data_IF_046320667714
#
_entry.id   IF_046320667714
#
_cell.length_a   1.000
_cell.length_b   1.000
_cell.length_c   1.000
_cell.angle_alpha   90.00
_cell.angle_beta   90.00
_cell.angle_gamma   90.00
#
_symmetry.space_group_name_H-M   'P 1'
#
loop_
_entity.id
_entity.type
_entity.pdbx_description
1 polymer ?
#
# COMPACT_ATOMS: atom_id res chain seq x y z
N UNK A 1 -20.21 20.60 49.99
CA UNK A 1 -20.41 19.13 50.01
C UNK A 1 -21.55 18.89 48.67
N UNK A 2 -22.48 19.51 48.64
CA UNK A 2 -23.24 19.19 47.13
C UNK A 2 -22.65 19.66 45.92
N UNK A 3 -20.98 20.77 45.75
CA UNK A 3 -20.58 20.49 44.62
C UNK A 3 -19.61 19.71 44.40
N UNK A 4 -18.81 19.29 45.45
CA UNK A 4 -18.13 18.34 45.40
C UNK A 4 -18.71 16.51 45.28
N UNK A 5 -19.79 16.63 45.80
CA UNK A 5 -20.71 15.31 45.46
C UNK A 5 -21.29 15.26 43.29
N UNK A 6 -21.27 16.62 43.36
CA UNK A 6 -21.94 17.18 41.58
C UNK A 6 -20.67 16.80 40.55
N UNK A 7 -19.41 17.13 41.11
CA UNK A 7 -17.99 16.78 40.44
C UNK A 7 -17.75 15.21 40.50
N UNK A 8 -18.17 14.19 41.31
CA UNK A 8 -17.98 12.67 41.38
C UNK A 8 -18.79 12.37 40.48
N UNK A 9 -19.82 12.82 40.66
CA UNK A 9 -20.72 12.32 39.55
C UNK A 9 -20.28 12.93 38.06
N UNK A 10 -19.89 13.31 37.92
CA UNK A 10 -19.70 14.11 36.31
C UNK A 10 -18.63 13.15 36.19
N UNK A 11 -17.25 12.91 36.53
CA UNK A 11 -16.44 11.84 36.87
C UNK A 11 -16.46 10.41 36.79
N UNK A 12 -17.58 10.20 36.99
CA UNK A 12 -17.92 8.68 37.32
C UNK A 12 -18.80 8.36 36.19
N UNK A 13 -20.02 9.33 35.62
CA UNK A 13 -20.24 9.35 34.42
C UNK A 13 -19.64 9.05 32.88
N UNK A 14 -18.46 10.36 32.83
CA UNK A 14 -17.93 10.07 31.91
C UNK A 14 -16.82 8.83 31.79
N UNK A 15 -16.03 8.30 32.72
CA UNK A 15 -15.35 6.95 33.20
C UNK A 15 -16.50 5.76 32.56
N UNK A 16 -17.73 5.94 32.89
CA UNK A 16 -18.58 4.82 32.19
C UNK A 16 -18.91 5.20 30.82
N UNK A 17 -19.05 6.36 30.47
CA UNK A 17 -18.90 6.58 29.03
C UNK A 17 -17.86 5.99 27.79
N UNK A 18 -16.69 6.28 28.39
CA UNK A 18 -15.11 5.48 28.14
C UNK A 18 -15.22 4.70 27.92
N UNK A 19 -15.63 3.80 28.69
CA UNK A 19 -15.19 2.18 28.89
C UNK A 19 -16.26 1.31 28.27
N UNK A 20 -17.78 2.27 27.79
CA UNK A 20 -18.40 2.19 26.88
C UNK A 20 -17.87 1.80 25.35
N UNK A 21 -17.73 3.18 25.25
CA UNK A 21 -16.85 3.66 23.82
C UNK A 21 -15.65 2.54 23.73
N UNK A 22 -15.23 1.95 24.30
CA UNK A 22 -13.99 1.61 24.24
C UNK A 22 -14.54 0.21 23.52
N UNK A 23 -15.88 -0.22 24.50
CA UNK A 23 -16.31 -1.88 23.71
C UNK A 23 -16.88 -1.21 22.59
N UNK A 24 -17.13 -0.73 21.94
CA UNK A 24 -18.33 -0.55 20.90
C UNK A 24 -17.43 0.10 19.85
N UNK A 25 -16.49 0.93 19.96
CA UNK A 25 -16.20 1.42 19.04
C UNK A 25 -15.61 0.50 17.52
N UNK A 26 -14.84 -0.37 17.73
CA UNK A 26 -14.55 -1.40 16.51
C UNK A 26 -15.43 -2.37 16.45
N UNK A 27 -16.73 -2.54 17.01
CA UNK A 27 -17.65 -3.20 16.45
C UNK A 27 -18.44 -2.54 15.29
N UNK A 28 -18.76 -3.80 14.38
CA UNK A 28 -19.00 -3.03 13.40
C UNK A 28 -18.70 -2.19 12.60
N UNK A 29 -17.47 -2.35 12.48
CA UNK A 29 -16.57 -1.52 11.61
C UNK A 29 -15.94 -1.97 10.87
N UNK A 30 -15.69 -2.27 9.44
CA UNK A 30 -15.33 -2.73 8.22
C UNK A 30 -14.47 -1.82 7.82
N UNK A 31 -12.86 -2.45 7.84
CA UNK A 31 -12.42 -1.29 7.05
C UNK A 31 -11.42 -2.39 5.54
N UNK A 32 -11.32 -2.33 3.93
CA UNK A 32 -11.24 -3.54 3.06
C UNK A 32 -10.33 -2.26 2.31
N UNK A 33 -9.26 -2.91 1.49
CA UNK A 33 -8.08 -2.08 0.79
C UNK A 33 -8.05 -2.98 0.02
N UNK A 34 -8.11 -2.40 -1.26
CA UNK A 34 -8.10 -3.15 -2.78
C UNK A 34 -6.84 -2.33 -3.59
N UNK A 35 -5.93 -2.92 -4.21
CA UNK A 35 -5.46 -2.63 -5.61
C UNK A 35 -6.11 -2.67 -6.55
N UNK A 36 -6.10 -1.73 -7.58
CA UNK A 36 -6.72 -1.90 -8.97
C UNK A 36 -5.96 -1.40 -9.66
N UNK A 37 -5.28 -2.09 -11.01
CA UNK A 37 -5.09 -3.32 -11.27
C UNK A 37 -4.69 -4.21 -10.61
N UNK A 38 -4.77 -5.50 -10.32
CA UNK A 38 -3.85 -6.25 -9.54
C UNK A 38 -2.92 -6.64 -10.18
N UNK A 39 -2.66 -6.13 -11.44
CA UNK A 39 -1.41 -6.41 -12.06
C UNK A 39 -1.15 -5.19 -12.76
N UNK A 40 -0.20 -5.01 -12.52
CA UNK A 40 0.53 -3.50 -13.08
C UNK A 40 1.68 -3.76 -14.16
N UNK A 41 1.86 -2.84 -14.81
CA UNK A 41 3.66 -2.91 -15.38
C UNK A 41 4.38 -2.11 -14.72
N UNK A 42 5.78 -1.90 -14.61
CA UNK A 42 6.84 -1.22 -13.69
C UNK A 42 6.37 0.22 -14.62
N UNK A 43 6.67 1.27 -13.74
CA UNK A 43 6.04 2.36 -14.54
C UNK A 43 5.30 3.29 -14.85
N UNK A 44 3.95 2.09 -14.18
CA UNK A 44 2.67 2.31 -14.92
C UNK A 44 1.81 2.88 -13.47
N UNK A 45 0.67 3.18 -13.78
CA UNK A 45 0.17 3.66 -12.42
C UNK A 45 -1.36 2.77 -12.00
N UNK A 46 -1.34 2.68 -10.72
CA UNK A 46 -2.57 2.04 -10.55
C UNK A 46 -3.12 2.56 -9.15
N UNK A 47 -4.17 1.79 -8.80
CA UNK A 47 -5.04 2.68 -7.65
C UNK A 47 -5.14 1.80 -6.75
N UNK A 48 -4.75 2.55 -5.31
CA UNK A 48 -5.80 1.73 -4.03
C UNK A 48 -6.99 2.96 -3.32
N UNK A 49 -8.04 1.73 -3.07
CA UNK A 49 -9.08 1.80 -2.55
C UNK A 49 -9.15 1.42 -1.82
N UNK A 50 -9.54 2.72 -0.66
CA UNK A 50 -9.61 2.13 0.79
C UNK A 50 -11.39 2.62 1.13
N UNK A 51 -11.79 1.22 1.55
CA UNK A 51 -13.11 1.39 2.13
C UNK A 51 -13.70 1.12 3.84
N UNK A 52 -13.79 2.30 4.20
CA UNK A 52 -14.48 1.80 4.99
C UNK A 52 -15.70 2.56 5.37
N UNK A 53 -16.11 1.14 6.49
CA UNK A 53 -18.13 1.07 6.84
C UNK A 53 -18.27 1.19 8.07
N UNK A 54 -18.66 2.09 7.88
CA UNK A 54 -19.66 1.92 9.84
C UNK A 54 -20.96 1.75 9.44
N UNK A 55 -21.77 0.71 10.17
CA UNK A 55 -22.82 -0.30 10.55
C UNK A 55 -23.03 -0.07 11.81
N UNK A 56 -23.35 0.91 12.33
CA UNK A 56 -23.49 1.29 13.79
C UNK A 56 -23.93 2.75 14.06
N UNK A 57 -24.93 2.95 14.96
CA UNK A 57 -25.74 4.15 15.36
C UNK A 57 -24.82 5.14 16.10
N UNK A 58 -22.92 5.29 16.20
CA UNK A 58 -22.66 6.13 16.68
C UNK A 58 -21.37 6.32 15.10
N UNK A 59 -21.20 7.77 15.38
CA UNK A 59 -19.99 7.96 14.45
C UNK A 59 -18.85 8.47 15.31
N UNK A 60 -17.63 7.89 14.16
CA UNK A 60 -16.79 8.06 14.85
C UNK A 60 -15.32 9.13 13.77
N UNK A 61 -15.72 10.10 14.86
CA UNK A 61 -14.37 11.48 14.47
C UNK A 61 -13.25 10.30 14.79
N UNK A 62 -12.50 11.02 14.02
CA UNK A 62 -10.85 11.41 13.94
C UNK A 62 -10.29 10.00 13.56
N UNK A 63 -10.90 9.33 12.64
CA UNK A 63 -9.78 7.09 12.40
C UNK A 63 -8.97 7.73 11.73
N UNK A 64 -7.84 6.98 12.15
CA UNK A 64 -6.41 7.19 11.44
C UNK A 64 -6.28 5.80 10.77
N UNK A 65 -6.12 5.11 9.54
CA UNK A 65 -5.72 3.94 9.23
C UNK A 65 -4.48 4.63 8.62
N UNK A 66 -3.70 3.32 9.46
CA UNK A 66 -2.30 3.21 9.62
C UNK A 66 -1.99 1.88 8.12
N UNK A 67 -1.32 2.20 6.89
CA UNK A 67 -0.91 1.39 6.49
C UNK A 67 0.43 1.23 5.98
N UNK A 68 1.12 0.13 5.79
CA UNK A 68 2.35 -0.68 5.85
C UNK A 68 2.19 -0.56 4.14
N UNK A 69 3.04 -0.39 3.70
CA UNK A 69 3.14 -0.25 1.86
C UNK A 69 4.46 -0.48 1.59
N UNK A 70 5.34 -0.99 0.48
CA UNK A 70 6.33 -0.92 -0.03
C UNK A 70 6.78 0.60 -0.65
N UNK A 71 7.88 0.66 -0.79
CA UNK A 71 8.60 1.86 -0.82
C UNK A 71 8.55 1.83 -2.04
N UNK A 72 8.37 0.76 -3.14
CA UNK A 72 8.16 1.19 -4.38
C UNK A 72 6.75 1.46 -5.42
N UNK A 73 5.92 1.67 -4.27
CA UNK A 73 5.02 2.46 -4.55
C UNK A 73 5.17 3.94 -3.96
N UNK A 74 4.85 4.88 -5.34
CA UNK A 74 5.31 6.65 -5.27
C UNK A 74 3.64 6.94 -5.29
N UNK A 75 2.99 7.49 -4.47
CA UNK A 75 1.97 7.99 -4.32
C UNK A 75 2.42 9.68 -4.44
N UNK A 76 1.16 10.22 -5.39
CA UNK A 76 1.26 11.68 -6.13
C UNK A 76 1.12 12.48 -4.71
N UNK A 77 0.43 11.98 -3.83
CA UNK A 77 -0.23 12.88 -2.41
C UNK A 77 0.66 12.48 -1.16
N UNK A 78 2.14 13.32 -1.38
CA UNK A 78 3.38 12.97 -0.41
C UNK A 78 2.91 13.50 1.24
N UNK A 79 2.15 13.78 1.10
CA UNK A 79 1.72 14.92 2.86
C UNK A 79 1.29 14.10 3.82
N UNK A 80 1.45 13.03 3.57
CA UNK A 80 1.21 11.87 5.21
C UNK A 80 1.54 10.66 5.21
N UNK A 81 3.22 10.71 4.70
CA UNK A 81 4.07 9.91 4.55
C UNK A 81 5.70 9.89 5.28
N UNK A 82 5.75 8.80 5.67
CA UNK A 82 7.07 8.99 6.39
C UNK A 82 8.01 7.63 5.38
N UNK A 83 9.10 8.19 5.25
CA UNK A 83 9.90 7.63 4.40
C UNK A 83 10.63 7.01 5.46
N UNK A 84 10.45 5.04 5.40
CA UNK A 84 11.21 4.19 5.98
C UNK A 84 11.19 3.03 4.72
N UNK A 85 12.21 2.33 5.15
CA UNK A 85 12.12 1.00 4.05
C UNK A 85 10.61 0.59 3.60
N UNK A 86 9.45 0.67 4.89
CA UNK A 86 8.50 0.48 4.62
C UNK A 86 7.73 1.63 4.92
N UNK A 87 7.19 2.22 3.56
CA UNK A 87 6.05 3.25 3.56
C UNK A 87 5.16 3.13 4.46
N UNK A 88 4.77 4.04 5.48
CA UNK A 88 3.57 4.31 6.42
C UNK A 88 2.79 5.17 5.85
N UNK A 89 1.76 4.85 5.63
CA UNK A 89 0.88 6.17 5.61
C UNK A 89 -0.50 6.20 6.46
N UNK A 90 -0.63 7.61 6.73
CA UNK A 90 -1.38 7.47 8.04
C UNK A 90 -2.57 8.54 7.67
N UNK A 91 -4.35 7.97 7.10
CA UNK A 91 -5.09 8.59 6.14
C UNK A 91 -6.29 8.81 7.81
N UNK A 92 -6.25 9.92 7.81
CA UNK A 92 -7.30 10.38 9.05
C UNK A 92 -8.98 10.28 8.00
N UNK A 93 -9.89 9.69 8.87
CA UNK A 93 -11.31 9.43 8.54
C UNK A 93 -12.35 10.29 9.99
N UNK A 94 -13.06 10.63 8.95
CA UNK A 94 -14.29 11.11 9.82
C UNK A 94 -15.71 10.55 9.29
N UNK A 95 -16.11 9.18 9.66
CA UNK A 95 -17.29 8.27 9.38
C UNK A 95 -18.68 8.42 9.81
N UNK A 96 -19.31 8.91 9.49
CA UNK A 96 -21.13 9.14 10.42
C UNK A 96 -21.57 7.74 10.19
N UNK A 97 -22.78 7.83 11.10
CA UNK A 97 -23.01 6.83 11.47
C UNK A 97 -24.15 6.26 10.14
N UNK A 98 -24.13 4.69 10.64
CA UNK A 98 -24.37 4.02 9.01
C UNK A 98 -24.15 4.75 7.94
N UNK A 99 -22.36 5.02 7.56
CA UNK A 99 -22.03 5.57 6.22
C UNK A 99 -21.07 4.94 5.95
N UNK A 100 -20.71 4.42 4.19
CA UNK A 100 -19.74 4.39 3.82
C UNK A 100 -18.77 4.93 3.20
N UNK A 101 -17.53 5.45 3.70
CA UNK A 101 -16.28 6.31 2.54
C UNK A 101 -15.77 5.38 1.88
N UNK A 102 -15.04 5.64 0.88
CA UNK A 102 -14.21 5.27 0.10
C UNK A 102 -13.01 6.01 -0.77
N UNK A 103 -12.25 5.94 -0.61
CA UNK A 103 -11.45 6.56 -0.82
C UNK A 103 -10.18 6.41 -2.08
N UNK A 104 -9.85 6.92 -2.85
CA UNK A 104 -9.39 6.33 -4.17
C UNK A 104 -8.10 7.57 -4.23
N UNK A 105 -6.81 6.28 -4.14
CA UNK A 105 -5.45 7.05 -4.24
C UNK A 105 -4.56 6.35 -5.26
N UNK A 106 -4.00 7.00 -6.02
CA UNK A 106 -3.04 7.14 -7.32
C UNK A 106 -1.69 7.02 -6.86
N UNK A 107 -1.30 5.48 -7.29
CA UNK A 107 0.37 5.21 -7.36
C UNK A 107 1.06 4.86 -8.66
N UNK A 108 2.49 5.20 -8.40
CA UNK A 108 2.69 4.94 -9.46
C UNK A 108 3.97 3.53 -9.16
N UNK A 109 3.84 2.38 -9.63
CA UNK A 109 4.79 1.65 -9.36
C UNK A 109 6.06 1.66 -10.02
N UNK A 110 7.16 1.46 -9.21
CA UNK A 110 8.57 1.55 -9.53
C UNK A 110 9.40 1.21 -9.55
N UNK A 111 9.08 -0.35 -9.18
CA UNK A 111 10.08 -1.91 -8.94
C UNK A 111 8.79 -2.95 -9.44
N UNK A 112 9.64 -3.48 -10.26
CA UNK A 112 9.23 -5.15 -10.26
C UNK A 112 8.98 -6.01 -8.89
N UNK A 113 8.01 -7.10 -9.07
CA UNK A 113 8.07 -7.62 -8.23
C UNK A 113 6.25 -8.42 -7.17
N UNK A 114 6.12 -9.07 -6.11
CA UNK A 114 5.21 -9.17 -5.67
C UNK A 114 5.09 -8.74 -4.52
N UNK A 115 4.07 -7.66 -4.09
CA UNK A 115 3.61 -6.60 -3.00
C UNK A 115 2.40 -7.03 -2.03
N UNK A 116 2.43 -7.35 -1.13
CA UNK A 116 1.52 -7.90 -0.03
C UNK A 116 1.16 -6.31 0.87
N UNK A 117 -0.26 -5.96 0.98
CA UNK A 117 -0.48 -5.44 2.04
C UNK A 117 -1.22 -6.35 3.25
N UNK A 118 -0.13 -6.59 4.31
CA UNK A 118 -0.96 -7.61 5.10
C UNK A 118 -1.66 -7.10 6.75
N UNK A 119 -1.10 -6.14 6.55
CA UNK A 119 -1.96 -5.25 8.37
C UNK A 119 -2.21 -4.38 7.72
N UNK A 120 -3.55 -3.97 8.48
CA UNK A 120 -4.36 -2.09 8.54
C UNK A 120 -4.23 -1.91 10.31
N UNK A 121 -3.55 -1.05 10.32
CA UNK A 121 -3.87 -0.49 11.65
C UNK A 121 -4.96 0.89 12.11
N UNK A 122 -6.07 0.66 12.90
CA UNK A 122 -7.17 1.14 12.78
C UNK A 122 -6.65 1.63 14.14
N UNK A 123 -6.53 3.08 13.85
CA UNK A 123 -6.61 3.85 15.55
C UNK A 123 -7.86 4.71 15.72
N UNK A 124 -8.19 4.52 16.47
CA UNK A 124 -9.51 5.81 16.57
C UNK A 124 -9.14 6.49 18.25
N UNK A 125 -9.35 7.60 18.07
CA UNK A 125 -9.48 8.09 19.33
C UNK A 125 -10.76 8.70 19.76
N UNK A 126 -10.59 8.54 20.94
CA UNK A 126 -11.99 8.88 22.01
C UNK A 126 -12.41 9.96 21.71
N UNK A 127 -13.84 9.95 22.22
CA UNK A 127 -14.71 11.07 21.71
C UNK A 127 -14.07 12.73 22.23
N UNK A 128 -13.62 12.80 23.34
CA UNK A 128 -12.77 14.01 23.76
C UNK A 128 -11.37 14.01 23.35
N UNK A 129 -10.94 12.87 22.19
CA UNK A 129 -9.64 12.68 22.34
C UNK A 129 -8.70 12.59 23.49
N UNK A 130 -8.54 12.08 24.23
CA UNK A 130 -8.00 11.51 25.51
C UNK A 130 -6.84 10.73 25.42
N UNK A 131 -7.57 9.09 24.46
CA UNK A 131 -6.74 7.66 24.04
C UNK A 131 -6.81 8.01 22.62
N UNK A 132 -6.21 7.33 22.85
CA UNK A 132 -5.89 6.57 21.03
C UNK A 132 -6.44 4.58 21.59
N UNK A 133 -7.28 4.65 20.93
CA UNK A 133 -8.02 2.92 20.66
C UNK A 133 -7.49 2.13 19.28
N UNK A 134 -6.54 1.26 19.14
CA UNK A 134 -5.76 0.83 18.10
C UNK A 134 -6.35 -0.59 17.64
N UNK A 135 -6.54 -0.84 16.88
CA UNK A 135 -7.09 -2.45 16.21
C UNK A 135 -6.49 -2.94 15.25
N UNK A 136 -5.66 -3.69 15.25
CA UNK A 136 -5.05 -4.42 14.10
C UNK A 136 -5.82 -5.41 13.56
N UNK A 137 -6.20 -5.17 11.46
CA UNK A 137 -7.21 -5.31 11.22
C UNK A 137 -6.04 -6.46 9.56
N UNK A 138 -6.66 -7.85 9.14
CA UNK A 138 -6.02 -8.59 8.76
C UNK A 138 -6.25 -8.08 7.11
N UNK A 139 -5.20 -7.70 5.93
CA UNK A 139 -6.02 -7.93 4.78
C UNK A 139 -5.16 -8.65 4.05
N UNK A 140 -5.68 -9.44 3.03
CA UNK A 140 -5.04 -9.91 2.10
C UNK A 140 -4.86 -9.26 0.79
N UNK A 141 -4.57 -8.26 0.41
CA UNK A 141 -4.01 -7.25 -0.41
C UNK A 141 -2.96 -7.50 -1.02
N UNK A 142 -2.61 -8.17 -2.50
CA UNK A 142 -1.69 -8.83 -3.06
C UNK A 142 -1.93 -8.05 -4.47
N UNK A 143 -0.32 -7.57 -5.20
CA UNK A 143 -0.48 -6.89 -6.61
C UNK A 143 0.99 -7.73 -6.58
N UNK A 144 0.57 -7.93 -8.34
CA UNK A 144 1.89 -7.99 -9.08
C UNK A 144 2.25 -6.90 -10.07
N UNK A 145 3.97 -6.57 -9.90
CA UNK A 145 3.81 -5.67 -10.75
C UNK A 145 5.37 -6.73 -11.65
N UNK A 146 4.73 -6.38 -12.85
CA UNK A 146 5.10 -6.97 -14.02
C UNK A 146 6.83 -5.79 -14.40
N UNK A 147 7.71 -6.77 -14.69
CA UNK A 147 8.44 -6.03 -15.72
C UNK A 147 7.94 -5.02 -17.19
N UNK A 148 8.43 -3.74 -17.14
CA UNK A 148 7.89 -3.02 -18.42
C UNK A 148 8.72 -3.67 -19.93
N UNK A 149 7.65 -3.76 -20.71
CA UNK A 149 8.48 -4.12 -21.85
C UNK A 149 8.80 -2.93 -22.75
N UNK A 150 10.27 -2.97 -22.76
CA UNK A 150 10.97 -2.46 -23.76
C UNK A 150 11.16 -2.03 -25.17
N UNK A 151 9.79 -1.16 -25.21
CA UNK A 151 9.05 -0.61 -26.25
C UNK A 151 10.16 -0.73 -27.84
N UNK A 152 11.40 0.18 -27.16
CA UNK A 152 12.25 0.84 -28.40
C UNK A 152 13.71 0.43 -27.75
N UNK A 153 14.59 -0.81 -27.76
CA UNK A 153 15.68 -1.40 -27.64
C UNK A 153 16.10 -0.99 -28.87
N UNK A 154 16.50 0.00 -29.15
CA UNK A 154 17.88 -0.15 -30.16
C UNK A 154 18.82 -0.97 -29.70
N UNK A 155 18.94 -1.97 -30.17
CA UNK A 155 20.59 -2.64 -29.38
C UNK A 155 21.15 -2.17 -30.04
N UNK A 156 22.23 -0.83 -29.84
CA UNK A 156 23.00 -0.48 -30.70
C UNK A 156 24.36 -1.70 -31.21
N UNK A 157 23.69 -2.90 -32.22
CA UNK A 157 24.55 -3.54 -32.89
C UNK A 157 25.47 -2.60 -33.50
N UNK A 158 26.88 -2.99 -32.27
CA UNK A 158 28.49 -2.80 -32.83
C UNK A 158 28.24 -3.92 -33.69
N UNK A 159 28.15 -3.48 -34.80
CA UNK A 159 28.91 -4.45 -35.68
C UNK A 159 30.59 -4.05 -35.80
N UNK A 160 31.07 -4.91 -35.06
CA UNK A 160 32.27 -4.43 -34.62
C UNK A 160 32.22 -5.41 -36.55
N UNK A 161 34.06 -4.52 -37.20
CA UNK A 161 34.73 -4.73 -38.64
C UNK A 161 35.10 -5.89 -38.59
N UNK A 162 35.40 -7.02 -37.37
CA UNK A 162 35.26 -8.55 -37.38
C UNK A 162 33.69 -9.28 -38.52
N UNK A 163 32.47 -8.50 -38.06
CA UNK A 163 31.66 -9.19 -38.91
C UNK A 163 31.73 -9.14 -40.92
N UNK A 164 31.95 -7.73 -41.26
CA UNK A 164 32.34 -7.60 -42.64
C UNK A 164 33.22 -8.51 -43.09
N UNK A 165 34.67 -8.91 -42.22
CA UNK A 165 35.61 -9.71 -42.60
C UNK A 165 35.00 -11.47 -43.26
N UNK A 166 33.87 -11.41 -42.48
CA UNK A 166 33.24 -13.10 -43.07
C UNK A 166 32.61 -12.54 -44.71
N UNK A 167 32.61 -11.41 -45.21
CA UNK A 167 32.18 -11.35 -46.88
C UNK A 167 33.05 -11.40 -47.29
N UNK A 168 34.51 -11.59 -46.56
CA UNK A 168 35.96 -11.68 -47.95
C UNK A 168 36.18 -13.41 -47.26
N UNK A 169 36.03 -14.41 -46.99
CA UNK A 169 36.14 -15.54 -46.98
C UNK A 169 37.19 -16.15 -45.96
N UNK A 170 37.11 -15.14 -45.09
CA UNK A 170 37.92 -15.76 -43.80
C UNK A 170 37.24 -15.95 -43.06
N UNK A 171 36.87 -17.24 -42.65
CA UNK A 171 36.62 -17.51 -41.29
C UNK A 171 37.58 -17.19 -40.14
N UNK A 172 37.10 -16.31 -39.27
CA UNK A 172 37.95 -16.27 -38.15
C UNK A 172 37.28 -17.41 -36.87
N UNK A 173 36.68 -18.21 -37.05
CA UNK A 173 36.54 -19.32 -36.15
C UNK A 173 36.48 -20.73 -36.97
N UNK A 174 37.46 -21.05 -36.08
CA UNK A 174 37.65 -22.74 -36.33
C UNK A 174 36.66 -23.47 -35.25
N UNK A 175 35.51 -24.24 -36.37
CA UNK A 175 34.60 -24.84 -35.92
C UNK A 175 35.35 -25.83 -34.64
N UNK A 176 35.49 -26.04 -33.48
CA UNK A 176 35.61 -27.17 -32.86
C UNK A 176 35.34 -28.61 -33.19
N UNK A 177 34.15 -29.04 -34.08
CA UNK A 177 33.75 -30.24 -34.24
C UNK A 177 34.07 -29.97 -35.82
N UNK A 178 34.50 -29.28 -36.25
CA UNK A 178 34.81 -29.75 -37.63
C UNK A 178 36.22 -30.48 -37.75
N UNK A 179 35.67 -32.07 -38.18
CA UNK A 179 37.10 -32.93 -38.18
C UNK A 179 37.49 -32.79 -39.23
N UNK A 180 38.75 -32.88 -39.37
CA UNK A 180 39.33 -32.68 -40.82
C UNK A 180 39.93 -34.50 -40.83
N UNK A 181 39.60 -34.32 -41.88
CA UNK A 181 39.37 -35.65 -42.65
C UNK A 181 41.00 -35.99 -42.33
N UNK A 182 41.45 -37.23 -41.70
CA UNK A 182 43.05 -37.38 -42.43
C UNK A 182 43.14 -38.16 -43.38
N UNK A 183 43.60 -38.10 -44.01
CA UNK A 183 43.85 -38.43 -45.72
C UNK A 183 45.30 -39.15 -45.18
#
# INVERSE_FOLDING_TARGET
MIVLTFIIILVLWYKIIEALYKKVWHKNLSVDVKITPDRILEGSYGKLIETVKNQKNMPISNMNIKLSISSSFKFDDNDNSIESDNYYRDDIFSIPSFQKIERTLKFKATRRGCYFINDIYVISNNIFFERDHSKKLKSSCMVYVYPSILKNFEIPIRVNNSIINYANGKSLFTDPFAFKGIR
#
